data_IF_448448979509
#
_entry.id   IF_448448979509
#
_cell.length_a   1.000
_cell.length_b   1.000
_cell.length_c   1.000
_cell.angle_alpha   90.00
_cell.angle_beta   90.00
_cell.angle_gamma   90.00
#
_symmetry.space_group_name_H-M   'P 1'
#
loop_
_entity.id
_entity.type
_entity.pdbx_description
1 polymer ?
#
# COMPACT_ATOMS: atom_id res chain seq x y z
N UNK A 1 -14.26 12.11 1.23
CA UNK A 1 -14.47 12.00 -0.24
C UNK A 1 -14.55 10.49 -1.04
N UNK A 2 -14.86 10.38 -1.85
CA UNK A 2 -15.23 8.62 -2.18
C UNK A 2 -14.20 8.50 -3.70
N UNK A 3 -14.07 7.00 -3.61
CA UNK A 3 -13.07 6.85 -5.13
C UNK A 3 -13.63 7.25 -6.11
N UNK A 4 -13.05 8.11 -7.02
CA UNK A 4 -13.57 8.66 -8.13
C UNK A 4 -13.01 7.51 -9.42
N UNK A 5 -13.95 7.79 -10.64
CA UNK A 5 -13.90 6.89 -11.24
C UNK A 5 -12.30 6.69 -12.05
N UNK A 6 -11.24 7.64 -12.45
CA UNK A 6 -9.90 7.54 -12.52
C UNK A 6 -9.47 6.16 -11.45
N UNK A 7 -9.60 6.42 -10.39
CA UNK A 7 -8.87 5.70 -9.00
C UNK A 7 -10.05 4.02 -9.39
N UNK A 8 -11.16 4.10 -9.77
CA UNK A 8 -11.51 2.50 -10.01
C UNK A 8 -11.23 2.29 -11.60
N UNK A 9 -10.76 2.95 -12.06
CA UNK A 9 -10.28 2.14 -13.58
C UNK A 9 -8.82 1.39 -13.06
N UNK A 10 -7.63 2.55 -12.62
CA UNK A 10 -6.91 2.16 -12.24
C UNK A 10 -6.68 0.68 -11.71
N UNK A 11 -7.45 0.63 -10.32
CA UNK A 11 -8.03 -0.63 -9.51
C UNK A 11 -8.70 -1.29 -10.37
N UNK A 12 -9.40 -1.65 -11.33
CA UNK A 12 -9.52 -2.26 -12.25
C UNK A 12 -8.15 -3.03 -13.16
N UNK A 13 -7.38 -1.87 -13.60
CA UNK A 13 -6.53 -2.49 -14.19
C UNK A 13 -5.06 -3.14 -13.84
N UNK A 14 -5.20 -2.63 -12.13
CA UNK A 14 -3.72 -3.46 -11.39
C UNK A 14 -4.26 -4.15 -10.49
N UNK A 15 -5.67 -4.56 -10.11
CA UNK A 15 -5.94 -5.25 -8.64
C UNK A 15 -7.25 -5.99 -9.62
N UNK A 16 -7.34 -6.76 -10.51
CA UNK A 16 -8.49 -7.57 -11.38
C UNK A 16 -9.14 -8.47 -10.33
N UNK A 17 -8.72 -9.00 -9.56
CA UNK A 17 -9.02 -10.03 -8.68
C UNK A 17 -9.67 -9.12 -7.23
N UNK A 18 -8.70 -8.23 -7.10
CA UNK A 18 -9.43 -7.26 -6.05
C UNK A 18 -10.47 -6.43 -6.40
N UNK A 19 -10.72 -5.73 -7.48
CA UNK A 19 -11.42 -4.78 -8.26
C UNK A 19 -13.03 -5.61 -7.61
N UNK A 20 -13.38 -6.36 -7.62
CA UNK A 20 -14.45 -6.62 -7.91
C UNK A 20 -15.06 -6.91 -6.68
N UNK A 21 -14.46 -7.30 -5.27
CA UNK A 21 -14.69 -7.63 -4.08
C UNK A 21 -15.41 -5.98 -3.39
N UNK A 22 -13.94 -5.20 -3.41
CA UNK A 22 -14.00 -3.88 -3.43
C UNK A 22 -15.09 -2.83 -3.77
N UNK A 23 -15.49 -3.02 -5.23
CA UNK A 23 -16.80 -2.06 -5.75
C UNK A 23 -17.83 -2.81 -4.74
N UNK A 24 -18.46 -3.87 -4.56
CA UNK A 24 -19.23 -3.93 -3.83
C UNK A 24 -19.58 -3.88 -2.39
N UNK A 25 -18.52 -3.32 -1.53
CA UNK A 25 -18.60 -2.96 -0.31
C UNK A 25 -19.04 -1.53 -0.08
N UNK A 26 -19.82 -1.10 1.04
CA UNK A 26 -20.61 -0.42 1.42
C UNK A 26 -19.57 1.25 1.08
N UNK A 27 -20.42 2.35 0.91
CA UNK A 27 -19.76 3.87 0.09
C UNK A 27 -18.14 4.24 0.81
N UNK A 28 -18.43 4.13 2.44
CA UNK A 28 -16.87 4.32 3.20
C UNK A 28 -15.97 3.46 3.25
N UNK A 29 -16.82 1.89 3.21
CA UNK A 29 -15.76 1.04 3.58
C UNK A 29 -14.89 0.68 2.25
N UNK A 30 -16.01 1.00 0.77
CA UNK A 30 -15.08 0.89 -0.32
C UNK A 30 -14.22 1.57 -0.43
N UNK A 31 -14.76 2.95 0.10
CA UNK A 31 -13.32 3.98 0.06
C UNK A 31 -12.50 3.46 0.81
N UNK A 32 -12.29 3.47 1.54
CA UNK A 32 -11.08 2.71 2.88
C UNK A 32 -10.03 1.71 2.17
N UNK A 33 -11.14 0.60 1.87
CA UNK A 33 -10.12 -0.53 1.19
C UNK A 33 -9.46 -0.53 0.03
N UNK A 34 -10.61 0.54 -1.10
CA UNK A 34 -9.86 0.75 -2.62
C UNK A 34 -8.58 1.68 -2.34
N UNK A 35 -8.77 3.23 -1.55
CA UNK A 35 -7.67 3.41 -1.33
C UNK A 35 -6.45 2.96 -0.34
N UNK A 36 -5.99 1.51 0.48
CA UNK A 36 -5.21 0.98 0.81
C UNK A 36 -4.73 0.09 -0.27
N UNK A 37 -5.66 -0.75 -1.60
CA UNK A 37 -5.33 -1.38 -2.33
C UNK A 37 -4.16 -0.46 -3.18
N UNK A 38 -4.88 1.06 -3.42
CA UNK A 38 -4.07 1.96 -4.59
C UNK A 38 -2.92 1.62 -3.87
N UNK A 39 -2.76 2.35 -2.52
CA UNK A 39 -1.45 2.64 -2.02
C UNK A 39 -0.67 1.63 -1.71
N UNK A 40 -0.80 0.05 -1.39
CA UNK A 40 -0.10 -0.62 -1.33
C UNK A 40 0.52 -1.62 -2.86
N UNK A 41 -0.64 -1.47 -3.54
CA UNK A 41 -0.41 -1.45 -5.43
C UNK A 41 0.62 -0.57 -5.80
N UNK A 42 1.07 0.81 -5.24
CA UNK A 42 1.83 1.16 -5.74
C UNK A 42 3.38 0.81 -5.21
N UNK A 43 3.72 0.52 -3.89
CA UNK A 43 4.45 0.01 -3.25
C UNK A 43 4.97 -1.48 -4.25
N UNK A 44 3.83 -2.28 -4.11
CA UNK A 44 4.30 -3.69 -5.02
C UNK A 44 5.03 -3.00 -6.45
N UNK A 45 4.30 -2.19 -7.40
CA UNK A 45 5.03 -1.62 -8.66
C UNK A 45 6.11 -0.94 -8.83
N UNK A 46 6.71 -0.68 -7.69
CA UNK A 46 8.30 -0.33 -7.47
C UNK A 46 8.79 -1.90 -7.12
N UNK A 47 8.63 -2.08 -6.04
CA UNK A 47 9.63 -3.53 -5.60
C UNK A 47 9.63 -4.63 -6.71
N UNK A 48 8.35 -4.82 -7.66
CA UNK A 48 8.54 -5.64 -8.61
C UNK A 48 9.08 -4.99 -9.92
N UNK A 49 9.44 -3.89 -10.28
CA UNK A 49 10.08 -3.16 -11.30
C UNK A 49 11.06 -3.69 -12.27
N UNK A 50 10.73 -4.26 -13.21
CA UNK A 50 12.06 -5.32 -13.60
C UNK A 50 12.75 -4.28 -13.95
N UNK A 51 13.13 -3.17 -14.37
CA UNK A 51 14.11 -2.39 -14.65
C UNK A 51 14.96 -1.53 -13.53
N UNK A 52 14.31 -1.23 -12.56
CA UNK A 52 14.60 -0.04 -11.56
C UNK A 52 15.82 -0.87 -10.41
N UNK A 53 16.75 -0.35 -10.76
CA UNK A 53 18.08 -0.81 -9.68
C UNK A 53 17.69 -0.69 -8.43
N UNK A 54 18.01 -2.21 -7.61
CA UNK A 54 17.75 -2.07 -6.40
C UNK A 54 17.89 -0.94 -5.22
N UNK A 55 19.25 -0.16 -5.72
CA UNK A 55 19.28 1.20 -4.63
C UNK A 55 18.30 2.09 -4.53
N UNK A 56 17.49 2.28 -5.89
CA UNK A 56 16.56 3.04 -6.80
C UNK A 56 15.10 2.78 -6.25
N UNK A 57 15.20 1.65 -6.23
CA UNK A 57 13.64 1.06 -5.40
C UNK A 57 13.96 0.90 -3.97
N UNK A 58 15.20 0.74 -3.03
CA UNK A 58 15.10 0.83 -1.83
C UNK A 58 14.92 2.54 -1.23
N UNK A 59 15.90 3.56 -2.17
CA UNK A 59 15.28 5.08 -1.76
C UNK A 59 13.92 5.11 -2.08
N UNK A 60 13.43 4.93 -3.21
CA UNK A 60 12.17 4.84 -3.41
C UNK A 60 10.80 4.82 -1.91
N UNK A 61 11.21 3.29 -1.41
CA UNK A 61 10.62 2.95 -1.28
C UNK A 61 11.09 3.40 0.54
N UNK A 62 11.75 3.80 0.98
CA UNK A 62 11.96 4.22 2.13
C UNK A 62 11.50 5.84 2.19
N UNK A 63 11.68 6.81 1.03
CA UNK A 63 11.46 7.77 0.77
C UNK A 63 9.53 7.88 0.95
N UNK A 64 8.72 6.91 0.35
CA UNK A 64 7.62 6.67 0.19
C UNK A 64 7.67 6.43 1.83
N UNK A 65 7.88 5.69 2.43
CA UNK A 65 7.61 4.95 4.03
C UNK A 65 7.98 6.96 4.86
N UNK A 66 8.84 7.33 4.98
CA UNK A 66 8.92 8.49 5.26
C UNK A 66 7.89 9.59 5.45
N UNK A 67 7.78 9.75 3.87
CA UNK A 67 6.27 10.38 3.91
C UNK A 67 5.73 10.64 4.22
N UNK A 68 5.45 9.41 4.25
CA UNK A 68 3.69 8.72 5.10
C UNK A 68 3.46 8.60 6.32
N UNK A 69 4.51 8.32 6.74
CA UNK A 69 4.38 8.51 8.62
C UNK A 69 4.40 9.62 9.11
N UNK A 70 4.88 10.60 8.37
CA UNK A 70 5.00 12.10 8.91
C UNK A 70 4.58 13.07 7.57
N UNK A 71 3.17 13.02 7.21
CA UNK A 71 3.25 13.89 5.97
C UNK A 71 3.10 15.36 6.43
N UNK A 72 4.02 16.00 6.08
CA UNK A 72 4.06 17.38 6.46
C UNK A 72 3.23 17.93 5.32
N UNK A 73 3.37 19.70 5.50
CA UNK A 73 2.19 20.35 4.77
C UNK A 73 2.40 20.27 3.23
N UNK A 74 3.56 20.33 3.11
CA UNK A 74 3.60 19.89 1.10
C UNK A 74 4.30 18.52 1.07
N UNK A 75 3.55 17.58 1.17
CA UNK A 75 3.75 15.83 1.29
C UNK A 75 3.77 15.61 -0.57
N UNK A 76 2.46 16.32 -1.00
CA UNK A 76 2.39 15.98 -1.92
C UNK A 76 3.90 16.67 -2.96
N UNK A 77 4.10 17.77 -2.83
CA UNK A 77 5.47 18.27 -3.55
C UNK A 77 6.75 17.40 -3.05
N UNK A 78 6.76 17.28 -2.26
CA UNK A 78 8.01 16.10 -1.56
C UNK A 78 8.12 14.88 -2.10
N UNK A 79 6.78 14.26 -2.12
CA UNK A 79 6.36 13.02 -3.08
C UNK A 79 7.19 13.25 -4.78
N UNK A 80 6.76 14.06 -5.59
CA UNK A 80 6.97 14.42 -6.60
C UNK A 80 8.74 15.04 -6.23
N UNK A 81 8.98 15.45 -5.76
CA UNK A 81 10.46 15.34 -5.49
C UNK A 81 11.32 14.09 -5.72
N UNK A 82 10.86 13.42 -5.04
CA UNK A 82 11.61 12.01 -4.56
C UNK A 82 11.45 11.18 -5.99
N UNK A 83 10.24 11.22 -6.62
CA UNK A 83 9.76 10.65 -7.91
C UNK A 83 10.53 11.14 -9.17
N UNK A 84 10.79 12.18 -9.22
CA UNK A 84 11.55 13.00 -10.03
C UNK A 84 12.76 12.02 -11.03
N UNK A 85 13.32 11.62 -10.45
CA UNK A 85 14.65 10.88 -11.36
C UNK A 85 13.64 9.70 -11.86
N UNK A 86 13.47 9.10 -11.06
CA UNK A 86 12.77 7.71 -11.58
C UNK A 86 11.41 8.10 -12.93
N UNK A 87 10.61 9.26 -12.87
CA UNK A 87 9.08 9.37 -13.17
C UNK A 87 8.76 8.71 -14.47
N UNK A 88 9.51 8.93 -15.20
CA UNK A 88 9.63 7.94 -16.64
C UNK A 88 9.42 6.57 -16.40
N UNK A 89 9.62 6.05 -15.88
CA UNK A 89 9.54 4.22 -15.56
C UNK A 89 8.68 4.40 -14.81
N UNK A 90 8.12 5.27 -13.57
CA UNK A 90 7.12 4.66 -12.73
C UNK A 90 5.74 4.60 -13.44
N UNK A 91 4.74 3.42 -13.21
CA UNK A 91 3.79 3.55 -13.30
C UNK A 91 2.63 4.86 -12.69
N UNK A 92 1.44 5.19 -13.17
CA UNK A 92 0.40 5.65 -12.70
C UNK A 92 0.31 5.68 -11.67
N UNK A 93 -0.11 4.63 -11.03
CA UNK A 93 -0.78 4.08 -9.91
C UNK A 93 0.14 4.40 -8.88
N UNK A 94 1.62 4.38 -8.94
CA UNK A 94 3.15 4.80 -8.20
C UNK A 94 3.24 5.97 -8.08
N UNK A 95 2.76 6.93 -8.99
CA UNK A 95 2.85 8.33 -8.95
C UNK A 95 1.71 9.23 -8.41
N UNK A 96 0.57 8.84 -8.10
CA UNK A 96 -0.50 9.24 -7.62
C UNK A 96 -0.68 8.58 -6.35
N UNK A 97 0.27 7.87 -5.17
CA UNK A 97 -0.09 7.12 -3.97
C UNK A 97 -0.76 8.06 -3.05
N UNK A 98 0.02 9.82 -3.44
CA UNK A 98 -0.81 10.84 -2.45
C UNK A 98 -2.21 10.96 -2.61
N UNK A 99 -2.86 11.10 -3.55
CA UNK A 99 -3.88 11.04 -4.31
C UNK A 99 -4.97 10.01 -3.62
N UNK A 100 -4.68 8.67 -3.46
CA UNK A 100 -5.71 7.78 -2.96
C UNK A 100 -5.23 7.68 -1.79
N UNK A 101 -4.10 7.87 -1.13
CA UNK A 101 -4.25 7.86 0.38
C UNK A 101 -5.16 9.32 1.01
N UNK A 102 -5.33 10.27 0.08
CA UNK A 102 -6.36 11.48 0.46
C UNK A 102 -8.12 10.80 0.07
N UNK A 103 -7.99 10.10 -0.63
CA UNK A 103 -9.30 9.51 -0.82
C UNK A 103 -9.95 8.47 0.16
N UNK A 104 -9.20 8.18 0.94
CA UNK A 104 -9.85 7.39 2.00
C UNK A 104 -10.24 8.44 2.87
N UNK A 105 -11.16 7.69 4.07
CA UNK A 105 -12.14 8.68 5.16
C UNK A 105 -11.39 9.47 5.69
N UNK A 106 -11.47 10.47 6.62
CA UNK A 106 -10.46 10.98 7.22
C UNK A 106 -9.72 10.34 8.33
N UNK A 107 -11.04 9.51 9.08
CA UNK A 107 -11.34 8.53 10.51
C UNK A 107 -9.47 7.33 10.30
N UNK A 108 -9.64 7.23 9.07
CA UNK A 108 -9.01 5.69 8.82
C UNK A 108 -8.18 6.13 8.17
N UNK A 109 -7.38 7.55 7.39
CA UNK A 109 -6.39 7.85 6.61
C UNK A 109 -5.18 7.55 7.15
N UNK A 110 -4.93 8.16 8.49
CA UNK A 110 -4.03 7.97 9.32
C UNK A 110 -3.32 6.58 9.25
N UNK A 111 -4.22 5.24 9.83
CA UNK A 111 -4.15 3.86 9.48
C UNK A 111 -3.65 3.36 8.48
N UNK A 112 -4.24 3.75 7.04
CA UNK A 112 -4.06 3.56 5.86
C UNK A 112 -2.56 3.84 5.63
N UNK A 113 -1.86 5.19 5.82
CA UNK A 113 -0.85 5.80 5.44
C UNK A 113 0.17 5.24 6.91
N UNK A 114 -0.21 4.67 7.82
CA UNK A 114 0.90 4.13 8.41
C UNK A 114 1.06 2.72 7.70
N UNK A 115 0.29 1.87 7.71
CA UNK A 115 0.39 0.93 6.99
C UNK A 115 0.85 0.69 5.93
N UNK A 116 0.96 1.59 4.68
CA UNK A 116 1.68 1.62 3.60
C UNK A 116 2.86 2.15 3.47
N UNK A 117 2.97 3.14 4.65
CA UNK A 117 4.80 3.11 5.10
C UNK A 117 5.89 1.78 5.99
N UNK A 118 4.68 0.89 6.67
CA UNK A 118 5.49 0.05 7.32
C UNK A 118 5.73 -0.74 5.68
N UNK A 119 4.78 -1.62 5.19
CA UNK A 119 5.14 -1.86 3.77
C UNK A 119 5.99 -1.96 3.02
N UNK A 120 6.21 -0.20 2.95
CA UNK A 120 6.73 0.51 2.12
C UNK A 120 8.62 -0.27 3.14
N UNK A 121 8.65 0.10 4.41
CA UNK A 121 9.95 -0.34 4.75
C UNK A 121 10.70 -1.32 4.56
N UNK A 122 9.57 -2.67 4.81
CA UNK A 122 9.63 -4.26 4.44
C UNK A 122 9.98 -4.51 3.44
N UNK A 123 9.57 -4.01 2.28
CA UNK A 123 9.57 -3.98 0.64
C UNK A 123 10.96 -3.52 0.49
N UNK A 124 11.26 -2.71 1.07
CA UNK A 124 12.90 -2.10 1.03
C UNK A 124 14.44 -2.99 1.25
N UNK A 125 13.86 -3.62 2.69
CA UNK A 125 14.62 -4.69 3.82
C UNK A 125 14.36 -5.71 2.93
N UNK A 126 13.45 -6.20 1.84
CA UNK A 126 13.76 -7.42 0.98
C UNK A 126 14.53 -7.46 -0.43
N UNK A 127 14.37 -5.87 -0.68
CA UNK A 127 14.81 -5.01 -1.86
C UNK A 127 16.68 -5.76 -1.71
N UNK A 128 16.92 -5.11 -0.58
CA UNK A 128 18.11 -4.94 0.25
C UNK A 128 18.92 -6.34 0.23
N UNK A 129 18.05 -7.70 0.98
CA UNK A 129 18.65 -8.56 1.38
C UNK A 129 18.17 -10.00 -0.43
N UNK A 130 18.31 -9.03 -1.16
CA UNK A 130 17.88 -9.68 -2.75
C UNK A 130 16.91 -10.78 -2.82
N UNK A 131 15.68 -10.69 -1.54
CA UNK A 131 14.31 -11.46 -1.98
C UNK A 131 15.22 -12.93 -0.90
N UNK A 132 16.12 -13.04 -0.35
CA UNK A 132 16.98 -14.09 -0.01
C UNK A 132 16.21 -15.05 1.26
N UNK A 133 15.14 -16.12 0.93
CA UNK A 133 14.20 -16.55 1.46
C UNK A 133 15.41 -17.97 1.69
N UNK A 134 15.85 -18.46 2.77
CA UNK A 134 16.82 -19.59 3.23
C UNK A 134 15.98 -20.56 3.90
N UNK A 135 15.10 -19.95 5.03
CA UNK A 135 14.33 -20.70 5.91
C UNK A 135 13.21 -20.52 5.63
N UNK A 136 12.28 -21.44 6.43
CA UNK A 136 10.91 -21.01 6.83
C UNK A 136 10.39 -20.23 7.56
N UNK A 137 11.50 -19.48 8.50
CA UNK A 137 11.20 -18.26 9.28
C UNK A 137 11.52 -17.20 8.63
N UNK A 138 12.25 -17.45 7.47
CA UNK A 138 12.30 -16.12 6.27
C UNK A 138 10.92 -15.90 5.33
N UNK A 139 10.64 -17.13 4.93
CA UNK A 139 9.39 -17.08 4.52
C UNK A 139 8.36 -16.70 4.90
N UNK A 140 7.51 -17.09 6.37
CA UNK A 140 6.74 -17.16 7.58
C UNK A 140 6.99 -15.50 7.20
N UNK A 141 8.30 -14.56 7.10
CA UNK A 141 8.79 -13.17 7.64
C UNK A 141 8.04 -12.44 6.25
N UNK A 142 8.20 -13.13 5.34
CA UNK A 142 8.41 -12.45 3.52
C UNK A 142 6.52 -12.84 3.62
N UNK A 143 5.64 -13.75 3.59
CA UNK A 143 4.02 -13.52 3.55
C UNK A 143 3.25 -12.81 4.87
N UNK A 144 4.04 -12.87 6.21
CA UNK A 144 3.61 -11.52 6.87
C UNK A 144 3.71 -10.28 5.91
N UNK A 145 5.00 -10.03 5.53
CA UNK A 145 5.17 -8.56 5.15
C UNK A 145 4.00 -8.02 4.05
N UNK A 146 4.14 -9.13 3.05
CA UNK A 146 3.44 -8.95 1.68
C UNK A 146 1.96 -9.24 1.63
N UNK A 147 1.35 -9.96 2.77
CA UNK A 147 -0.39 -10.67 3.12
C UNK A 147 -0.70 -9.95 4.63
N UNK A 148 0.07 -11.02 5.47
CA UNK A 148 -0.48 -10.88 6.80
C UNK A 148 -0.93 -9.58 7.40
N UNK A 149 -0.16 -8.38 6.94
CA UNK A 149 0.26 -7.75 7.20
C UNK A 149 -1.09 -6.52 7.12
N UNK A 150 -1.18 -6.60 5.47
CA UNK A 150 -2.96 -6.18 4.94
C UNK A 150 -3.76 -7.22 5.38
N UNK A 151 -3.63 -8.24 5.55
CA UNK A 151 -5.06 -8.80 6.58
C UNK A 151 -5.72 -8.44 7.51
N UNK A 152 -4.43 -7.44 8.93
CA UNK A 152 -4.52 -6.76 10.22
C UNK A 152 -5.15 -5.58 9.93
N UNK A 153 -5.10 -4.80 8.53
CA UNK A 153 -5.46 -3.60 8.16
C UNK A 153 -6.64 -3.85 7.61
N UNK A 154 -7.28 -4.67 7.27
CA UNK A 154 -8.83 -4.90 6.57
C UNK A 154 -9.38 -4.80 7.66
N UNK A 155 -8.99 -6.09 8.92
CA UNK A 155 -9.73 -6.28 9.98
C UNK A 155 -10.19 -4.76 10.84
N UNK A 156 -8.85 -3.70 10.70
CA UNK A 156 -8.99 -2.42 11.36
C UNK A 156 -10.17 -1.90 10.75
N UNK A 157 -9.97 -2.11 9.55
CA UNK A 157 -10.98 -1.07 8.69
C UNK A 157 -12.44 -1.39 8.93
N UNK A 158 -13.02 -2.98 8.78
CA UNK A 158 -13.88 -3.46 9.05
C UNK A 158 -14.26 -3.02 10.93
N UNK A 159 -13.60 -3.14 11.42
CA UNK A 159 -14.13 -2.44 12.91
C UNK A 159 -14.23 -1.40 12.97
N UNK A 160 -13.63 -0.53 12.10
CA UNK A 160 -14.33 0.59 12.10
C UNK A 160 -15.55 1.35 11.45
N UNK A 161 -15.67 0.06 10.37
CA UNK A 161 -16.69 0.42 9.72
C UNK A 161 -18.24 -0.13 10.18
N UNK A 162 -17.95 -1.25 11.17
CA UNK A 162 -18.94 -1.78 11.85
C UNK A 162 -19.24 -2.39 13.20
N UNK A 163 -17.97 -2.10 13.58
CA UNK A 163 -17.59 -2.82 14.52
C UNK A 163 -17.81 -4.45 14.62
N UNK A 164 -17.10 -4.81 13.86
CA UNK A 164 -17.40 -6.05 13.50
C UNK A 164 -15.45 -6.31 14.25
N UNK A 165 -15.05 -7.47 14.78
CA UNK A 165 -14.11 -7.88 15.84
C UNK A 165 -13.70 -9.30 15.06
N UNK A 166 -12.88 -9.48 14.80
CA UNK A 166 -11.94 -10.86 14.43
C UNK A 166 -10.57 -10.74 15.21
N UNK A 167 -10.18 -12.44 15.19
CA UNK A 167 -9.37 -12.54 15.57
C UNK A 167 -8.19 -12.14 14.73
N UNK A 168 -6.97 -11.41 15.36
CA UNK A 168 -5.83 -10.56 14.66
C UNK A 168 -5.58 -11.89 14.00
N UNK A 169 -5.05 -13.03 15.09
CA UNK A 169 -4.30 -14.10 14.78
C UNK A 169 -4.85 -14.82 13.06
N UNK A 170 -5.85 -15.33 13.26
CA UNK A 170 -6.79 -15.52 12.01
C UNK A 170 -6.46 -14.65 10.90
N UNK A 171 -6.44 -13.33 11.29
CA UNK A 171 -6.08 -11.94 9.94
C UNK A 171 -5.01 -12.89 9.57
N UNK A 172 -3.55 -12.53 10.18
CA UNK A 172 -2.53 -12.79 9.73
C UNK A 172 -2.32 -14.14 8.86
N UNK A 173 -2.71 -15.37 9.88
CA UNK A 173 -2.80 -16.82 9.09
C UNK A 173 -3.74 -17.27 7.88
N UNK A 174 -4.47 -15.82 7.61
CA UNK A 174 -5.26 -16.25 6.18
C UNK A 174 -4.51 -15.05 5.14
N UNK A 175 -3.24 -14.13 5.37
CA UNK A 175 -2.55 -14.19 4.21
C UNK A 175 -1.50 -14.68 4.02
#
# INVERSE_FOLDING_TARGET
MTLNSSALEVLKSTSRTFYIPIVRLPGKLRSAVGSACLCFRAIDEIEDHPHLPADEKIRLLNGIAELLREPGENAKGAMKTLFAPSRKALPKVTLNICSYAAMAPAAVRPLISKGTSVMAERMAAWVDRNWSIRTEADLDEYTYDVAGSVGLLLTDLWAWHDGTEAPREDAVGFG
#
